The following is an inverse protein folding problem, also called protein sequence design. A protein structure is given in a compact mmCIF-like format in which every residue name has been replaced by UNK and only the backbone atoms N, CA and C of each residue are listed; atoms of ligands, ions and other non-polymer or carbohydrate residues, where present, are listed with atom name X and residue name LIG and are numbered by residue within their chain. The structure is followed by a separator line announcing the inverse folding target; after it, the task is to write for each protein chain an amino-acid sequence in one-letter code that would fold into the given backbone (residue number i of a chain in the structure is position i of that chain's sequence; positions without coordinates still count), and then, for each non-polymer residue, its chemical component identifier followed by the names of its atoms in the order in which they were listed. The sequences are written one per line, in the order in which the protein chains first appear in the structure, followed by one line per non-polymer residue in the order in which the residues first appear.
data_IF_532103524918
#
_entry.id   IF_532103524918
#
_cell.length_a   1.000
_cell.length_b   1.000
_cell.length_c   1.000
_cell.angle_alpha   90.00
_cell.angle_beta   90.00
_cell.angle_gamma   90.00
#
_symmetry.space_group_name_H-M   'P 1'
#
loop_
_entity.id
_entity.type
_entity.pdbx_description
1 polymer ?
#
# COMPACT_ATOMS: atom_id res chain seq x y z
N UNK A 1 -14.22 -10.24 25.06
CA UNK A 1 -13.18 -10.50 26.30
C UNK A 1 -13.09 -9.86 27.70
N UNK A 2 -14.06 -9.89 28.66
CA UNK A 2 -13.90 -9.50 29.75
C UNK A 2 -13.10 -10.05 30.99
N UNK A 3 -11.79 -9.47 30.97
CA UNK A 3 -10.72 -9.44 31.80
C UNK A 3 -9.72 -10.47 31.46
N UNK A 4 -9.73 -11.63 30.42
CA UNK A 4 -8.64 -12.77 30.46
C UNK A 4 -7.14 -12.07 30.46
N UNK A 5 -6.26 -12.72 31.51
CA UNK A 5 -4.46 -11.90 31.38
C UNK A 5 -4.13 -12.75 30.37
N UNK A 6 -4.11 -12.56 29.24
CA UNK A 6 -3.99 -13.03 28.04
C UNK A 6 -2.61 -12.45 27.60
N UNK A 7 -1.37 -13.61 27.58
CA UNK A 7 -0.08 -13.01 27.42
C UNK A 7 0.23 -13.29 25.88
N UNK A 8 -0.37 -13.77 25.22
CA UNK A 8 0.05 -14.01 23.87
C UNK A 8 -1.16 -14.35 23.32
N UNK A 9 -1.57 -13.85 21.79
CA UNK A 9 -2.17 -14.72 20.96
C UNK A 9 -1.74 -15.44 19.77
N UNK A 10 -2.53 -16.45 18.83
CA UNK A 10 -1.38 -16.84 17.71
C UNK A 10 -2.80 -16.69 16.41
N UNK A 11 -2.38 -16.13 15.34
CA UNK A 11 -3.47 -15.92 14.49
C UNK A 11 -2.65 -17.17 13.21
N UNK A 12 -3.46 -17.80 12.27
CA UNK A 12 -3.43 -18.83 11.22
C UNK A 12 -3.81 -18.52 9.84
N UNK A 13 -2.55 -17.64 8.97
CA UNK A 13 -3.19 -17.61 7.77
C UNK A 13 -3.14 -18.69 6.39
N UNK A 14 -3.94 -19.02 5.82
CA UNK A 14 -4.12 -19.78 4.78
C UNK A 14 -3.34 -19.18 3.21
N UNK A 15 -2.00 -19.87 2.89
CA UNK A 15 -1.47 -19.43 2.32
C UNK A 15 -1.30 -20.42 1.01
N UNK A 16 -2.23 -20.52 -0.50
CA UNK A 16 -1.57 -21.12 -1.50
C UNK A 16 -0.78 -21.62 -2.04
N UNK A 17 0.35 -21.05 -1.78
CA UNK A 17 1.68 -20.93 -2.24
C UNK A 17 2.90 -21.62 -1.13
N UNK A 18 1.81 -22.11 -0.27
CA UNK A 18 2.51 -23.37 1.01
C UNK A 18 2.13 -24.49 0.71
N UNK A 19 2.79 -25.42 0.42
CA UNK A 19 2.04 -26.74 0.23
C UNK A 19 1.77 -27.63 1.25
N UNK A 20 0.19 -28.36 1.11
CA UNK A 20 -0.27 -29.10 2.06
C UNK A 20 0.86 -30.17 2.81
N UNK A 21 0.64 -29.74 4.23
CA UNK A 21 1.06 -30.69 5.31
C UNK A 21 2.61 -29.53 5.44
N UNK A 22 2.70 -28.41 5.26
CA UNK A 22 3.84 -27.90 6.01
C UNK A 22 3.15 -26.09 6.15
N UNK A 23 3.71 -25.97 6.92
CA UNK A 23 3.24 -24.69 7.59
C UNK A 23 4.78 -23.72 7.51
N UNK A 24 4.39 -21.77 7.25
CA UNK A 24 5.28 -21.03 7.24
C UNK A 24 5.64 -20.16 8.90
N UNK A 25 6.85 -20.45 9.08
CA UNK A 25 6.87 -19.59 10.42
C UNK A 25 7.97 -18.38 10.56
N UNK A 26 7.98 -17.43 10.30
CA UNK A 26 9.05 -16.27 10.79
C UNK A 26 9.12 -15.62 11.56
N UNK A 27 10.23 -15.05 12.61
CA UNK A 27 9.91 -14.18 13.39
C UNK A 27 10.27 -12.85 12.77
N UNK A 28 9.56 -11.52 13.38
CA UNK A 28 9.72 -10.25 12.51
C UNK A 28 8.87 -10.02 11.50
N UNK A 29 9.32 -8.88 10.43
CA UNK A 29 8.11 -9.03 9.86
C UNK A 29 7.81 -10.13 8.57
N UNK A 30 6.38 -10.45 8.60
CA UNK A 30 5.83 -11.17 7.58
C UNK A 30 4.73 -10.94 6.59
N UNK A 31 3.73 -9.88 7.12
CA UNK A 31 2.86 -9.16 6.04
C UNK A 31 2.87 -7.95 5.79
N UNK A 32 2.87 -7.02 5.06
CA UNK A 32 3.27 -5.69 5.19
C UNK A 32 2.01 -4.61 5.49
N UNK A 33 2.03 -3.76 6.12
CA UNK A 33 1.08 -2.83 6.24
C UNK A 33 0.41 -2.56 5.07
N UNK A 34 -0.90 -2.02 5.27
CA UNK A 34 -1.76 -1.69 4.22
C UNK A 34 -2.54 -0.25 4.47
N UNK A 35 -1.68 0.51 2.78
CA UNK A 35 -2.82 2.09 3.00
C UNK A 35 -3.26 1.99 1.59
N UNK A 36 -4.04 2.81 1.92
CA UNK A 36 -5.28 2.93 0.62
C UNK A 36 -4.61 4.72 0.34
N UNK A 37 -5.15 4.85 -0.58
CA UNK A 37 -4.66 6.49 -0.75
C UNK A 37 -6.32 7.07 -2.11
N UNK A 38 -6.44 7.95 -2.21
CA UNK A 38 -7.71 8.68 -2.67
C UNK A 38 -7.04 9.83 -3.36
N UNK A 39 -7.03 10.54 -4.33
CA UNK A 39 -6.76 11.90 -4.92
C UNK A 39 -7.77 12.08 -5.57
N UNK A 40 -7.91 13.23 -5.50
CA UNK A 40 -9.37 13.63 -6.60
C UNK A 40 -8.29 15.07 -7.01
N UNK A 41 -8.08 14.81 -8.43
CA UNK A 41 -7.26 16.10 -9.03
C UNK A 41 -8.53 16.73 -9.70
N UNK A 42 -8.50 18.22 -9.68
CA UNK A 42 -9.45 18.78 -9.74
C UNK A 42 -9.01 20.17 -11.02
N UNK A 43 -9.33 20.45 -12.38
CA UNK A 43 -9.25 21.11 -13.38
C UNK A 43 -10.37 22.15 -13.67
N UNK A 44 -10.39 22.38 -14.90
CA UNK A 44 -11.41 23.30 -15.60
C UNK A 44 -11.31 22.58 -17.12
N UNK A 45 -12.70 21.93 -17.39
CA UNK A 45 -12.92 21.42 -18.00
C UNK A 45 -12.97 22.36 -19.39
N UNK A 46 -13.45 21.71 -20.73
CA UNK A 46 -13.57 22.46 -21.79
C UNK A 46 -13.40 21.70 -23.35
N UNK A 47 -13.77 22.19 -24.56
CA UNK A 47 -13.21 21.63 -25.64
C UNK A 47 -12.14 21.43 -26.19
N UNK A 48 -11.72 19.96 -26.32
CA UNK A 48 -10.61 19.79 -26.38
C UNK A 48 -9.36 20.08 -27.29
N UNK A 49 -10.02 20.23 -28.26
CA UNK A 49 -9.28 21.51 -29.51
C UNK A 49 -9.35 22.81 -28.76
N UNK A 50 -9.24 23.59 -27.69
CA UNK A 50 -8.92 24.45 -27.09
C UNK A 50 -8.16 24.41 -26.24
N UNK A 51 -7.25 23.70 -25.99
CA UNK A 51 -6.09 23.41 -24.65
C UNK A 51 -5.71 24.46 -23.98
N UNK A 52 -6.03 25.54 -24.18
CA UNK A 52 -5.43 26.64 -24.07
C UNK A 52 -6.26 27.52 -23.29
N UNK A 53 -7.44 27.13 -23.57
CA UNK A 53 -8.39 27.17 -22.59
C UNK A 53 -8.80 26.64 -21.17
N UNK A 54 -8.48 25.47 -20.94
CA UNK A 54 -8.52 24.91 -19.90
C UNK A 54 -7.42 25.21 -18.88
N UNK A 55 -7.68 24.24 -17.68
CA UNK A 55 -6.77 23.41 -16.87
C UNK A 55 -7.21 21.85 -16.79
N UNK A 56 -6.09 21.09 -17.60
CA UNK A 56 -6.24 19.68 -17.78
C UNK A 56 -6.19 18.82 -16.50
N UNK A 57 -7.35 18.06 -15.76
CA UNK A 57 -7.06 17.57 -14.76
C UNK A 57 -6.43 15.73 -15.08
N UNK A 58 -6.43 15.75 -16.67
CA UNK A 58 -5.98 14.06 -16.85
C UNK A 58 -4.57 14.37 -17.05
N UNK A 59 -3.88 15.25 -17.80
CA UNK A 59 -2.94 15.45 -17.82
C UNK A 59 -2.01 15.37 -16.37
N UNK A 60 -3.10 16.36 -15.59
CA UNK A 60 -2.24 16.31 -14.01
C UNK A 60 -2.03 15.09 -13.30
N UNK A 61 -3.60 13.87 -13.52
CA UNK A 61 -3.53 12.84 -12.55
C UNK A 61 -2.52 12.09 -13.50
N UNK A 62 -2.36 12.09 -14.56
CA UNK A 62 -1.26 11.09 -15.40
C UNK A 62 0.21 11.61 -14.78
N UNK A 63 0.55 12.58 -14.50
CA UNK A 63 1.82 13.07 -14.25
C UNK A 63 1.93 13.00 -12.39
N UNK A 64 1.02 12.99 -12.20
CA UNK A 64 0.74 12.56 -10.60
C UNK A 64 1.21 10.84 -10.92
N UNK A 65 0.53 9.70 -11.03
CA UNK A 65 0.66 8.63 -10.95
C UNK A 65 2.50 8.53 -10.99
N UNK A 66 2.91 8.84 -12.54
CA UNK A 66 4.51 9.20 -13.30
C UNK A 66 4.98 9.53 -11.57
N UNK A 67 5.30 10.76 -11.48
CA UNK A 67 5.88 11.23 -10.51
C UNK A 67 6.04 10.46 -9.08
N UNK A 68 4.43 10.01 -8.55
CA UNK A 68 4.53 8.75 -7.20
C UNK A 68 5.25 7.46 -7.81
N UNK A 69 5.58 7.04 -8.73
CA UNK A 69 6.47 5.95 -8.75
C UNK A 69 7.79 6.01 -8.10
N UNK A 70 8.91 7.48 -8.49
CA UNK A 70 9.94 8.29 -8.27
C UNK A 70 9.84 8.10 -6.25
N UNK A 71 8.97 7.77 -5.49
CA UNK A 71 9.30 7.47 -4.41
C UNK A 71 9.60 6.14 -4.34
N UNK A 72 9.42 4.96 -4.92
CA UNK A 72 9.68 4.31 -4.93
C UNK A 72 11.25 3.71 -5.50
N UNK A 73 11.30 4.25 -6.37
CA UNK A 73 12.95 4.22 -7.24
C UNK A 73 13.80 5.37 -6.85
N UNK A 74 13.75 6.09 -6.05
CA UNK A 74 14.79 7.37 -5.63
C UNK A 74 14.30 7.70 -4.23
N UNK A 75 13.56 7.35 -3.44
CA UNK A 75 13.53 7.85 -1.92
C UNK A 75 13.64 7.02 -1.09
N UNK A 76 12.94 5.54 -1.09
CA UNK A 76 13.10 4.71 -0.28
C UNK A 76 14.41 3.87 -0.60
N UNK A 77 14.94 3.56 0.43
CA UNK A 77 16.65 2.53 0.67
C UNK A 77 16.40 1.05 -0.17
N UNK A 78 16.92 1.09 -1.16
CA UNK A 78 16.83 -0.49 -1.84
C UNK A 78 17.06 -1.59 -1.16
N UNK A 79 17.27 -1.43 0.30
CA UNK A 79 16.80 -2.84 0.87
C UNK A 79 15.97 -2.90 1.65
N UNK A 80 14.81 -1.65 1.45
CA UNK A 80 13.50 -1.30 2.01
C UNK A 80 12.68 -1.68 0.78
N UNK A 81 11.78 -2.84 1.25
CA UNK A 81 10.21 -3.15 0.35
C UNK A 81 8.86 -2.27 0.83
N UNK A 82 8.92 -1.60 -0.19
CA UNK A 82 7.40 -0.85 -0.71
C UNK A 82 6.90 -1.19 -1.85
N UNK A 83 5.99 -0.94 -2.01
CA UNK A 83 5.06 -0.94 -2.79
C UNK A 83 3.57 0.67 -3.09
N UNK A 84 3.95 0.85 -4.42
CA UNK A 84 2.82 1.97 -4.27
C UNK A 84 2.19 1.73 -5.69
N UNK A 85 0.82 1.90 -5.91
CA UNK A 85 0.05 1.11 -6.95
C UNK A 85 -1.17 2.06 -7.07
N UNK A 86 -1.48 2.11 -8.55
CA UNK A 86 -2.80 2.64 -8.61
C UNK A 86 -3.76 1.83 -9.54
N UNK A 87 -4.43 1.40 -9.11
CA UNK A 87 -5.69 0.48 -9.24
C UNK A 87 -6.72 0.84 -10.30
N UNK A 88 -7.07 2.31 -10.19
CA UNK A 88 -7.90 3.26 -11.17
C UNK A 88 -7.18 4.78 -10.78
N UNK A 89 -7.85 5.15 -12.16
CA UNK A 89 -7.64 6.47 -12.50
C UNK A 89 -9.28 6.44 -13.62
N UNK A 90 -10.09 7.47 -13.35
CA UNK A 90 -11.66 7.75 -13.58
C UNK A 90 -11.90 9.16 -13.75
N UNK A 91 -11.89 9.53 -14.70
CA UNK A 91 -12.53 11.35 -15.47
C UNK A 91 -12.48 11.06 -17.21
N UNK A 92 -13.55 12.15 -17.18
CA UNK A 92 -14.04 12.45 -18.25
C UNK A 92 -15.30 11.14 -19.06
N UNK A 93 -15.86 11.74 -19.98
CA UNK A 93 -17.06 10.78 -20.67
C UNK A 93 -16.81 10.81 -22.18
N UNK A 94 -16.33 11.66 -22.57
CA UNK A 94 -16.54 12.01 -24.08
C UNK A 94 -14.58 12.06 -24.79
N UNK A 95 -14.62 11.69 -25.90
CA UNK A 95 -13.36 12.44 -26.58
C UNK A 95 -12.60 13.81 -26.88
N UNK A 96 -13.54 14.12 -27.04
CA UNK A 96 -13.46 15.71 -27.23
C UNK A 96 -13.68 16.37 -26.09
N UNK A 97 -14.11 16.15 -25.06
CA UNK A 97 -14.26 17.03 -23.82
C UNK A 97 -13.26 16.54 -23.00
N UNK A 98 -12.68 17.78 -22.29
CA UNK A 98 -11.81 17.75 -21.20
C UNK A 98 -12.42 17.71 -20.29
N UNK A 99 -12.59 16.94 -18.91
CA UNK A 99 -13.21 16.91 -17.74
C UNK A 99 -13.07 17.78 -16.44
N UNK A 100 -13.95 18.20 -15.74
CA UNK A 100 -13.78 19.27 -14.39
C UNK A 100 -12.64 17.89 -13.47
N UNK A 101 -12.70 17.01 -13.40
CA UNK A 101 -12.72 16.18 -12.35
C UNK A 101 -11.84 14.80 -12.61
N UNK A 102 -10.60 14.32 -12.14
CA UNK A 102 -9.83 13.12 -12.10
C UNK A 102 -10.10 12.19 -10.78
N UNK A 103 -10.43 11.64 -10.70
CA UNK A 103 -10.18 10.58 -9.18
C UNK A 103 -8.90 9.23 -9.70
N UNK A 104 -8.49 9.17 -8.74
CA UNK A 104 -7.40 8.00 -8.60
C UNK A 104 -7.36 7.24 -7.16
N UNK A 105 -7.20 5.88 -7.45
CA UNK A 105 -7.23 5.41 -5.98
C UNK A 105 -6.28 4.10 -6.54
N UNK A 106 -5.77 4.23 -5.29
CA UNK A 106 -4.12 3.29 -4.75
C UNK A 106 -3.81 2.74 -3.91
N UNK A 107 -2.69 1.92 -3.56
CA UNK A 107 -2.35 1.13 -2.70
C UNK A 107 -0.76 1.43 -2.24
N UNK A 108 -1.00 1.42 -0.77
CA UNK A 108 0.48 1.38 -0.47
C UNK A 108 0.53 0.22 0.33
N UNK A 109 2.04 -0.41 0.24
CA UNK A 109 2.68 -1.54 1.12
C UNK A 109 3.85 -1.01 1.90
N UNK A 110 4.09 -1.72 3.24
CA UNK A 110 5.91 -1.86 3.28
C UNK A 110 5.68 -2.20 4.83
N UNK A 111 6.81 -3.01 5.19
CA UNK A 111 6.93 -3.74 6.37
C UNK A 111 7.34 -2.39 7.45
N UNK A 112 7.70 -1.54 7.35
CA UNK A 112 8.17 -0.52 8.06
C UNK A 112 7.42 0.69 8.64
N UNK A 113 7.04 0.88 9.95
CA UNK A 113 6.10 2.08 9.98
C UNK A 113 6.81 3.35 9.71
N UNK A 114 8.10 3.37 9.85
CA UNK A 114 8.46 5.08 9.88
C UNK A 114 8.86 4.92 8.17
N UNK A 115 8.77 3.91 7.69
CA UNK A 115 9.06 4.47 6.11
C UNK A 115 7.45 4.68 5.53
N UNK A 116 6.75 3.63 6.28
CA UNK A 116 5.13 4.53 5.96
C UNK A 116 5.01 5.94 6.40
N UNK A 117 5.50 6.37 7.24
CA UNK A 117 5.34 8.06 7.62
C UNK A 117 6.02 8.55 6.72
N UNK A 118 7.34 7.96 5.94
CA UNK A 118 7.79 8.67 5.13
C UNK A 118 7.39 8.93 3.59
N UNK A 119 6.38 7.66 3.29
CA UNK A 119 5.92 7.77 2.12
C UNK A 119 5.14 8.36 2.10
N UNK A 120 3.69 8.29 3.02
CA UNK A 120 2.93 9.43 3.01
C UNK A 120 3.13 11.14 2.95
N UNK A 121 4.27 11.37 3.54
CA UNK A 121 4.51 12.82 3.87
C UNK A 121 5.35 13.03 2.07
N UNK A 122 5.98 11.89 1.36
CA UNK A 122 6.25 12.64 0.40
C UNK A 122 5.25 11.81 -1.11
N UNK A 123 3.99 11.54 -0.96
CA UNK A 123 3.29 11.43 -1.87
C UNK A 123 2.35 12.74 -1.42
N UNK A 124 2.43 12.79 -0.31
CA UNK A 124 1.14 14.56 -0.35
C UNK A 124 2.19 15.58 -0.69
N UNK A 125 3.46 15.56 -0.71
CA UNK A 125 4.10 16.75 -1.21
C UNK A 125 4.76 16.25 -2.63
N UNK A 126 4.42 15.67 -3.16
CA UNK A 126 4.39 15.32 -4.42
C UNK A 126 3.33 15.47 -5.45
N UNK A 127 2.05 14.89 -5.01
CA UNK A 127 0.88 15.09 -5.51
C UNK A 127 0.76 16.61 -5.04
N UNK A 128 0.63 17.63 -4.40
CA UNK A 128 0.42 18.72 -3.70
C UNK A 128 1.57 20.21 -5.43
N UNK A 129 2.39 19.28 -5.32
CA UNK A 129 3.45 20.07 -6.35
C UNK A 129 3.18 20.07 -7.73
N UNK A 130 2.87 18.86 -7.81
CA UNK A 130 2.51 18.22 -9.20
C UNK A 130 1.33 19.03 -10.08
N UNK A 131 0.45 19.56 -8.77
CA UNK A 131 -1.08 20.03 -9.11
C UNK A 131 -0.64 21.31 -9.38
N UNK A 132 -0.24 21.37 -8.52
CA UNK A 132 0.20 23.01 -8.77
C UNK A 132 1.25 23.87 -9.77
N UNK A 133 1.97 22.99 -9.92
CA UNK A 133 2.67 23.06 -11.76
C UNK A 133 1.57 22.75 -12.72
N UNK A 134 0.81 22.63 -12.83
CA UNK A 134 -0.29 22.28 -13.68
C UNK A 134 -1.62 22.81 -13.18
N UNK A 135 -1.32 24.30 -12.56
CA UNK A 135 -2.65 24.73 -12.26
C UNK A 135 -3.90 23.97 -11.48
N UNK A 136 -3.63 22.90 -11.39
CA UNK A 136 -5.00 21.97 -10.83
C UNK A 136 -5.30 22.23 -9.48
N UNK A 137 -5.74 22.36 -8.80
CA UNK A 137 -6.61 21.54 -7.43
C UNK A 137 -6.08 20.09 -7.02
N UNK A 138 -5.97 19.69 -6.27
CA UNK A 138 -5.81 18.03 -5.85
C UNK A 138 -6.41 18.48 -4.08
N UNK A 139 -7.40 17.13 -3.71
CA UNK A 139 -7.51 16.48 -2.55
C UNK A 139 -6.83 15.51 -2.62
N UNK A 140 -5.91 14.84 -1.52
CA UNK A 140 -5.10 13.62 -1.15
C UNK A 140 -5.63 13.45 -0.15
N UNK A 141 -5.76 12.10 0.49
CA UNK A 141 -6.33 11.45 1.45
C UNK A 141 -5.49 10.37 1.18
N UNK A 142 -5.06 9.58 2.57
CA UNK A 142 -4.44 8.69 2.77
C UNK A 142 -4.22 8.16 3.87
N UNK A 143 -4.95 6.63 4.00
CA UNK A 143 -6.40 5.96 5.21
C UNK A 143 -4.81 5.42 5.43
N UNK A 144 -4.67 5.07 6.39
CA UNK A 144 -3.88 3.92 7.13
C UNK A 144 -4.47 2.51 7.51
N UNK A 145 -5.10 1.81 6.79
CA UNK A 145 -6.08 0.36 6.84
C UNK A 145 -4.98 -0.69 8.21
N UNK A 146 -4.27 -1.37 7.93
CA UNK A 146 -3.86 -2.32 8.47
C UNK A 146 -2.32 -1.95 9.27
N UNK A 147 -1.92 -2.06 10.51
CA UNK A 147 -0.09 -2.26 10.52
C UNK A 147 0.61 -3.58 9.81
N UNK A 148 1.84 -3.72 9.44
CA UNK A 148 2.59 -4.65 9.45
C UNK A 148 2.63 -5.69 10.53
N UNK A 149 2.13 -7.06 10.07
CA UNK A 149 2.44 -8.58 11.07
C UNK A 149 3.75 -8.05 11.24
N UNK A 150 3.75 -8.29 12.57
CA UNK A 150 5.60 -8.20 12.91
C UNK A 150 5.44 -9.14 14.18
N UNK A 151 5.89 -10.86 14.02
CA UNK A 151 5.79 -11.83 15.16
C UNK A 151 6.83 -11.34 16.08
N UNK A 152 6.36 -11.58 16.83
CA UNK A 152 6.85 -11.49 18.39
C UNK A 152 8.31 -12.93 18.64
N UNK A 153 9.30 -12.84 18.96
CA UNK A 153 10.34 -13.60 18.98
C UNK A 153 10.03 -14.99 19.57
N UNK A 154 9.50 -14.51 20.91
CA UNK A 154 9.44 -15.83 22.01
C UNK A 154 7.70 -16.95 21.49
N UNK A 155 6.67 -15.47 21.23
CA UNK A 155 5.62 -16.19 20.42
C UNK A 155 5.80 -17.44 19.60
N UNK A 156 7.03 -16.87 18.38
CA UNK A 156 7.25 -17.38 17.16
C UNK A 156 8.17 -18.81 17.74
N UNK A 157 8.74 -18.60 18.88
CA UNK A 157 9.43 -19.86 19.32
C UNK A 157 8.60 -20.89 19.88
N UNK A 158 7.46 -20.26 20.53
CA UNK A 158 6.43 -21.52 20.85
C UNK A 158 5.79 -22.18 19.79
N UNK A 159 5.20 -20.75 18.75
CA UNK A 159 4.23 -21.69 17.49
C UNK A 159 5.20 -22.64 16.64
N UNK A 160 6.75 -22.27 16.73
CA UNK A 160 7.59 -23.71 15.98
C UNK A 160 7.66 -25.11 16.60
N UNK A 161 7.81 -25.02 18.39
CA UNK A 161 7.61 -26.36 18.72
C UNK A 161 6.05 -27.06 18.63
N UNK A 162 5.15 -26.11 18.68
CA UNK A 162 4.05 -26.60 18.56
C UNK A 162 3.88 -27.11 16.60
N UNK A 163 4.39 -26.34 16.10
CA UNK A 163 4.46 -26.97 14.61
C UNK A 163 4.79 -28.33 14.24
N UNK A 164 6.68 -27.93 15.10
CA UNK A 164 7.72 -29.26 14.84
C UNK A 164 6.76 -30.47 15.88
N UNK A 165 5.66 -30.51 16.31
CA UNK A 165 5.49 -31.75 17.01
C UNK A 165 4.04 -31.72 15.90
N UNK A 166 2.95 -30.93 15.07
CA UNK A 166 2.48 -31.70 14.34
C UNK A 166 2.74 -32.26 13.06
N UNK A 167 3.96 -31.33 12.48
CA UNK A 167 4.23 -31.72 10.82
C UNK A 167 5.63 -32.21 11.18
N UNK A 168 6.41 -32.21 11.73
CA UNK A 168 7.43 -32.77 12.07
C UNK A 168 8.28 -31.71 11.54
N UNK A 169 9.91 -31.89 11.22
CA UNK A 169 10.85 -30.74 11.26
C UNK A 169 10.59 -30.34 9.52
N UNK A 170 10.85 -31.58 8.74
CA UNK A 170 10.44 -31.06 7.46
C UNK A 170 8.97 -30.57 7.36
N UNK A 171 8.14 -30.73 8.10
CA UNK A 171 6.64 -29.62 7.60
C UNK A 171 7.09 -28.54 7.61
N UNK A 172 8.08 -27.34 8.37
CA UNK A 172 8.27 -26.40 8.88
C UNK A 172 9.10 -25.30 7.75
N UNK A 173 8.67 -25.03 7.07
CA UNK A 173 8.83 -23.46 6.53
C UNK A 173 9.56 -22.42 6.20
N UNK A 174 10.70 -21.45 6.43
CA UNK A 174 10.94 -19.95 6.33
C UNK A 174 10.14 -19.48 5.02
N UNK A 175 9.11 -18.69 5.57
CA UNK A 175 8.59 -17.96 4.01
C UNK A 175 8.82 -16.95 3.86
N UNK A 176 8.70 -16.64 2.38
CA UNK A 176 9.15 -14.80 2.29
C UNK A 176 8.16 -14.18 2.45
N UNK A 177 8.41 -12.88 2.95
CA UNK A 177 7.53 -11.61 3.74
C UNK A 177 6.56 -11.47 2.44
N UNK A 178 5.35 -11.40 2.72
CA UNK A 178 4.10 -11.18 1.83
C UNK A 178 4.01 -9.58 1.79
N UNK A 179 3.70 -8.99 0.87
CA UNK A 179 3.03 -7.47 0.85
C UNK A 179 1.29 -7.41 0.69
N UNK A 180 0.85 -8.96 0.96
CA UNK A 180 -0.56 -9.44 1.74
C UNK A 180 -0.62 -8.42 2.99
N UNK A 181 -1.39 -7.52 3.02
CA UNK A 181 -2.04 -7.46 4.09
C UNK A 181 -3.32 -8.37 5.35
N UNK A 182 -2.91 -8.45 6.84
CA UNK A 182 -3.63 -9.39 7.60
C UNK A 182 -4.20 -8.24 8.81
N UNK A 183 -5.54 -8.93 8.98
CA UNK A 183 -6.41 -8.24 10.36
C UNK A 183 -6.25 -8.30 11.39
N UNK A 184 -5.32 -9.49 11.72
CA UNK A 184 -5.01 -9.87 12.84
C UNK A 184 -3.80 -8.84 13.11
N UNK A 185 -3.12 -8.42 12.51
CA UNK A 185 -2.21 -7.24 13.27
C UNK A 185 -2.71 -6.11 13.92
#
# INVERSE_FOLDING_TARGET
LENPNVSMIFGLHNNPEIPVGKVGLKEGPLMAAVGSTFITVRGQGGHAAYPHRVIDPIVCASSIVMNLQTIVSRNVDPQKSAVISFGSINGGMANNVIPDEVKLTGTVRTFDEGLRDSIEGWMKRTVENTASSLGCRVEFNYRRDLPPVVNHPEATKIALWAAQKVFGENGIILPTPSMGGEDFA
#
